data_IF_140720719492
#
_entry.id   IF_140720719492
#
_cell.length_a   1.000
_cell.length_b   1.000
_cell.length_c   1.000
_cell.angle_alpha   90.00
_cell.angle_beta   90.00
_cell.angle_gamma   90.00
#
_symmetry.space_group_name_H-M   'P 1'
#
loop_
_entity.id
_entity.type
_entity.pdbx_description
1 polymer ?
#
# COMPACT_ATOMS: atom_id res chain seq x y z
N UNK A 1 8.43 54.29 -26.45
CA UNK A 1 10.13 53.47 -26.35
C UNK A 1 11.36 53.64 -25.12
N UNK A 2 11.51 53.10 -24.80
CA UNK A 2 12.29 51.19 -24.88
C UNK A 2 12.49 51.31 -23.61
N UNK A 3 12.09 50.07 -22.79
CA UNK A 3 12.81 48.58 -22.23
C UNK A 3 14.04 48.82 -21.74
N UNK A 4 14.28 48.78 -20.30
CA UNK A 4 15.68 48.26 -19.89
C UNK A 4 15.26 46.80 -19.42
N UNK A 5 15.30 46.01 -19.76
CA UNK A 5 15.02 44.30 -19.33
C UNK A 5 15.97 44.14 -18.32
N UNK A 6 16.27 43.86 -17.27
CA UNK A 6 17.25 43.09 -16.40
C UNK A 6 17.34 41.63 -16.00
N UNK A 7 17.43 40.88 -16.74
CA UNK A 7 18.07 39.57 -16.41
C UNK A 7 17.33 38.79 -15.01
N UNK A 8 16.40 38.29 -15.43
CA UNK A 8 16.17 36.32 -14.33
C UNK A 8 17.29 35.85 -14.20
N UNK A 9 17.21 36.24 -12.91
CA UNK A 9 18.63 35.14 -12.57
C UNK A 9 17.78 33.98 -11.69
N UNK A 10 17.53 32.95 -12.09
CA UNK A 10 17.11 31.11 -12.49
C UNK A 10 18.38 30.62 -11.19
N UNK A 11 18.03 30.90 -10.04
CA UNK A 11 18.99 30.03 -9.07
C UNK A 11 17.77 28.95 -9.02
N UNK A 12 17.77 28.09 -9.48
CA UNK A 12 17.57 26.60 -9.29
C UNK A 12 18.18 25.89 -7.96
N UNK A 13 17.95 26.23 -7.39
CA UNK A 13 18.66 25.88 -5.96
C UNK A 13 18.21 24.27 -6.07
N UNK A 14 18.80 23.29 -6.81
CA UNK A 14 19.21 21.89 -6.42
C UNK A 14 19.07 21.71 -5.11
N UNK A 15 17.72 21.63 -4.09
CA UNK A 15 17.64 20.51 -3.58
C UNK A 15 17.76 19.08 -3.92
N UNK A 16 19.17 18.47 -4.19
CA UNK A 16 19.38 17.57 -3.96
C UNK A 16 18.50 16.92 -2.45
N UNK A 17 17.29 16.51 -2.28
CA UNK A 17 17.16 15.74 -1.11
C UNK A 17 17.88 14.61 -1.29
N UNK A 18 18.50 13.89 -0.59
CA UNK A 18 19.16 12.36 -0.62
C UNK A 18 17.13 11.86 -0.49
N UNK A 19 17.59 11.12 -1.77
CA UNK A 19 16.28 10.30 -1.16
C UNK A 19 16.76 9.28 -0.60
N UNK A 20 16.20 9.36 0.60
CA UNK A 20 17.15 8.21 1.65
C UNK A 20 15.83 7.16 1.29
N UNK A 21 16.27 6.25 0.89
CA UNK A 21 15.49 4.64 0.96
C UNK A 21 14.81 4.35 2.25
N UNK A 22 14.27 5.33 2.90
CA UNK A 22 13.61 4.58 4.04
C UNK A 22 12.45 3.73 3.87
N UNK A 23 13.43 2.65 4.57
CA UNK A 23 12.95 1.47 5.07
C UNK A 23 13.24 -0.35 4.13
N UNK A 24 14.37 0.14 4.80
CA UNK A 24 15.02 -1.82 4.16
C UNK A 24 15.00 -2.53 5.49
N UNK A 25 14.37 -1.88 6.35
CA UNK A 25 14.62 -2.43 8.41
C UNK A 25 13.29 -2.44 9.10
N UNK A 26 11.79 -2.10 7.88
CA UNK A 26 10.56 -2.49 8.55
C UNK A 26 10.44 -3.90 8.13
N UNK A 27 10.70 -4.95 9.29
CA UNK A 27 10.53 -6.62 8.93
C UNK A 27 8.71 -6.51 8.69
N UNK A 28 8.47 -6.90 7.46
CA UNK A 28 7.42 -6.81 6.57
C UNK A 28 6.32 -7.37 7.81
N UNK A 29 5.52 -6.84 8.85
CA UNK A 29 4.58 -7.57 9.34
C UNK A 29 2.77 -7.10 8.63
N UNK A 30 2.97 -8.50 7.55
CA UNK A 30 1.88 -8.36 7.18
C UNK A 30 0.60 -8.71 8.25
N UNK A 31 -0.09 -7.88 8.74
CA UNK A 31 -0.61 -8.17 9.94
C UNK A 31 -2.83 -7.75 9.40
N UNK A 32 -2.87 -8.83 8.49
CA UNK A 32 -4.42 -9.08 7.82
C UNK A 32 -5.28 -8.74 9.09
N UNK A 33 -5.31 -8.82 10.52
CA UNK A 33 -6.39 -8.51 11.28
C UNK A 33 -6.65 -6.77 11.32
N UNK A 34 -5.38 -5.81 11.59
CA UNK A 34 -5.35 -4.93 11.47
C UNK A 34 -5.55 -4.16 10.40
N UNK A 35 -5.54 -4.51 9.25
CA UNK A 35 -6.06 -3.61 7.86
C UNK A 35 -6.91 -4.31 7.61
N UNK A 36 -8.16 -5.57 8.06
CA UNK A 36 -9.12 -5.08 8.20
C UNK A 36 -9.79 -4.35 8.98
N UNK A 37 -9.26 -4.35 10.22
CA UNK A 37 -9.67 -3.64 11.69
C UNK A 37 -10.05 -1.89 10.59
N UNK A 38 -8.59 -1.70 10.56
CA UNK A 38 -8.91 0.11 10.10
C UNK A 38 -9.75 0.48 9.22
N UNK A 39 -10.01 -0.59 8.40
CA UNK A 39 -11.15 -0.52 7.23
C UNK A 39 -12.84 -1.06 7.35
N UNK A 40 -12.50 -1.75 8.58
CA UNK A 40 -14.43 -1.71 9.33
C UNK A 40 -15.11 -0.38 9.44
N UNK A 41 -16.38 -1.05 8.38
CA UNK A 41 -17.22 0.24 7.98
C UNK A 41 -16.82 1.36 6.86
N UNK A 42 -15.84 1.01 6.69
CA UNK A 42 -15.43 2.16 5.57
C UNK A 42 -15.32 1.73 4.36
N UNK A 43 -15.89 2.74 3.07
CA UNK A 43 -15.82 2.18 1.64
C UNK A 43 -14.26 1.77 1.50
N UNK A 44 -14.45 1.27 0.09
CA UNK A 44 -13.06 1.65 -0.74
C UNK A 44 -12.78 3.01 -1.28
N UNK A 45 -11.45 2.97 -0.92
CA UNK A 45 -11.01 4.11 -1.63
C UNK A 45 -10.81 5.40 -0.16
N UNK A 46 -11.13 5.13 0.51
CA UNK A 46 -11.16 6.06 2.18
C UNK A 46 -9.73 5.58 2.37
N UNK A 47 -9.29 7.16 2.21
CA UNK A 47 -8.05 7.47 3.14
C UNK A 47 -8.04 6.78 4.63
N UNK A 48 -6.91 6.23 4.79
CA UNK A 48 -7.13 5.86 6.39
C UNK A 48 -5.12 5.62 7.05
N UNK A 49 -5.58 5.87 7.63
CA UNK A 49 -3.92 5.76 8.63
C UNK A 49 -3.99 5.45 10.29
N UNK A 50 -2.90 4.41 10.38
CA UNK A 50 -2.59 4.06 11.98
C UNK A 50 -1.30 3.96 12.23
N UNK A 51 -1.26 3.86 13.59
CA UNK A 51 0.20 3.82 14.12
C UNK A 51 0.81 2.12 14.35
N UNK A 52 1.48 1.90 13.98
CA UNK A 52 2.55 0.59 14.47
C UNK A 52 4.01 0.46 14.51
N UNK A 53 4.18 -0.66 15.73
CA UNK A 53 5.68 -0.28 15.51
C UNK A 53 6.20 1.16 15.74
N UNK A 54 6.07 2.41 16.04
CA UNK A 54 6.19 3.85 16.50
C UNK A 54 6.54 3.94 14.91
N UNK A 55 5.86 3.55 13.84
CA UNK A 55 5.44 4.53 12.07
C UNK A 55 3.98 4.56 12.22
N UNK A 56 4.11 5.68 11.53
CA UNK A 56 2.52 5.53 10.88
C UNK A 56 2.09 5.35 9.68
N UNK A 57 1.52 4.80 9.32
CA UNK A 57 1.09 3.86 8.01
C UNK A 57 -0.21 4.45 7.26
N UNK A 58 0.04 5.30 6.14
CA UNK A 58 -0.62 5.77 6.03
C UNK A 58 -1.03 5.19 4.42
N UNK A 59 -2.59 5.19 3.82
CA UNK A 59 -2.92 4.52 2.64
C UNK A 59 -4.50 4.70 2.72
N UNK A 60 -4.87 3.45 1.98
CA UNK A 60 -6.53 3.61 1.78
C UNK A 60 -7.03 2.27 1.94
N UNK A 61 -8.65 1.83 1.94
CA UNK A 61 -9.09 1.05 2.23
C UNK A 61 -9.43 0.27 0.94
N UNK A 62 -8.38 -0.80 0.22
CA UNK A 62 -8.73 -1.17 -1.30
C UNK A 62 -9.56 -2.98 -0.73
N UNK A 63 -10.10 -3.65 -1.87
CA UNK A 63 -10.78 -5.08 -1.98
C UNK A 63 -9.24 -5.81 -1.91
N UNK A 64 -8.70 -6.78 -0.85
CA UNK A 64 -7.26 -7.56 -0.70
C UNK A 64 -8.24 -8.66 -0.52
N UNK A 65 -7.21 -10.02 -0.83
CA UNK A 65 -7.84 -11.52 -0.21
C UNK A 65 -7.24 -11.57 1.17
N UNK A 66 -7.86 -12.57 2.21
CA UNK A 66 -7.15 -12.28 3.45
C UNK A 66 -7.17 -14.13 3.68
N UNK A 67 -5.96 -14.74 3.92
CA UNK A 67 -6.55 -15.93 4.35
C UNK A 67 -6.96 -16.41 5.83
N UNK A 68 -7.24 -17.68 5.48
CA UNK A 68 -8.41 -17.86 6.44
C UNK A 68 -7.14 -18.56 7.60
N UNK A 69 -6.08 -19.26 6.83
CA UNK A 69 -5.10 -19.80 7.69
C UNK A 69 -4.14 -19.00 8.54
N UNK A 70 -3.53 -19.00 9.41
CA UNK A 70 -2.59 -17.73 9.91
C UNK A 70 -0.97 -18.22 9.84
N UNK A 71 -0.94 -19.45 9.19
CA UNK A 71 0.69 -20.13 8.31
C UNK A 71 0.49 -20.34 7.24
N UNK A 72 0.06 -19.21 6.35
CA UNK A 72 0.07 -18.80 5.02
C UNK A 72 1.11 -18.84 4.29
N UNK A 73 2.27 -18.44 5.38
CA UNK A 73 3.51 -17.60 4.74
C UNK A 73 3.69 -16.61 3.59
N UNK A 74 2.27 -15.82 4.39
CA UNK A 74 2.00 -14.01 3.09
C UNK A 74 2.73 -13.15 4.26
N UNK A 75 3.92 -12.52 3.37
CA UNK A 75 4.37 -11.56 3.41
C UNK A 75 3.45 -10.12 2.94
N UNK A 76 2.19 -9.92 2.87
CA UNK A 76 1.70 -9.16 2.08
C UNK A 76 1.69 -8.02 1.27
N UNK A 77 2.78 -8.26 0.73
CA UNK A 77 3.49 -7.67 -0.39
C UNK A 77 3.06 -8.26 -2.52
N UNK A 78 2.71 -9.75 -1.92
CA UNK A 78 2.16 -10.04 -3.00
C UNK A 78 0.75 -9.96 -4.08
N UNK A 79 1.08 -9.81 -5.20
CA UNK A 79 0.33 -8.99 -6.25
C UNK A 79 -1.34 -10.19 -6.24
N UNK A 80 -1.26 -11.19 -5.97
CA UNK A 80 -2.44 -12.13 -6.37
C UNK A 80 -2.96 -11.71 -5.01
N UNK A 81 -2.50 -10.94 -3.63
CA UNK A 81 -3.70 -10.77 -2.91
C UNK A 81 -4.56 -9.46 -3.20
N UNK A 82 -4.28 -8.42 -3.92
CA UNK A 82 -4.97 -7.95 -4.85
C UNK A 82 -5.78 -7.78 -6.01
N UNK A 83 -4.69 -8.40 -6.94
CA UNK A 83 -5.63 -8.88 -7.81
C UNK A 83 -6.37 -9.86 -8.33
N UNK A 84 -6.89 -10.52 -7.14
CA UNK A 84 -7.55 -11.98 -7.12
C UNK A 84 -8.76 -10.84 -6.87
N UNK A 85 -9.10 -9.90 -5.83
CA UNK A 85 -10.77 -9.36 -4.99
C UNK A 85 -11.42 -8.80 -6.28
N UNK A 86 -10.20 -8.19 -7.26
CA UNK A 86 -10.72 -7.06 -8.53
C UNK A 86 -11.22 -7.63 -9.79
N UNK A 87 -10.47 -9.33 -9.86
CA UNK A 87 -11.28 -9.56 -10.94
C UNK A 87 -12.44 -10.45 -10.61
N UNK A 88 -11.95 -11.35 -8.87
CA UNK A 88 -13.24 -12.28 -8.39
C UNK A 88 -13.87 -11.64 -7.14
N UNK A 89 -14.48 -10.83 -6.76
CA UNK A 89 -14.75 -10.32 -5.41
C UNK A 89 -15.11 -11.75 -4.47
N UNK A 90 -15.67 -12.76 -4.80
CA UNK A 90 -16.10 -13.60 -4.45
C UNK A 90 -14.87 -14.95 -4.00
N UNK A 91 -13.98 -14.48 -4.71
CA UNK A 91 -12.77 -15.63 -4.56
C UNK A 91 -12.47 -15.99 -2.96
N UNK A 92 -12.81 -17.55 -2.80
CA UNK A 92 -12.43 -18.21 -1.54
C UNK A 92 -10.91 -18.96 -1.58
N UNK A 93 -10.24 -18.51 -2.32
CA UNK A 93 -8.66 -19.33 -2.53
C UNK A 93 -7.78 -18.76 -3.59
N UNK A 94 -6.80 -18.20 -3.34
CA UNK A 94 -5.35 -18.05 -4.33
C UNK A 94 -4.32 -19.03 -4.35
N UNK A 95 -3.64 -18.87 -5.62
CA UNK A 95 -2.64 -19.61 -5.70
C UNK A 95 -1.29 -18.76 -5.33
N UNK A 96 -0.32 -18.82 -4.46
CA UNK A 96 0.77 -18.28 -4.08
C UNK A 96 1.97 -19.56 -4.17
N UNK A 97 2.62 -19.16 -5.68
CA UNK A 97 4.25 -20.19 -5.57
C UNK A 97 3.71 -21.96 -5.95
N UNK A 98 2.45 -21.60 -6.39
CA UNK A 98 1.82 -23.25 -6.68
C UNK A 98 1.64 -23.69 -5.47
N UNK A 99 1.34 -22.59 -4.15
CA UNK A 99 0.05 -23.58 -2.48
C UNK A 99 -1.42 -22.98 -3.28
N UNK A 100 -2.21 -23.47 -2.93
CA UNK A 100 -3.74 -23.01 -2.81
C UNK A 100 -3.42 -22.34 -1.09
N UNK A 101 -4.30 -21.17 -1.23
CA UNK A 101 -4.67 -21.29 0.05
C UNK A 101 -6.12 -20.47 0.39
N UNK A 102 -6.60 -20.89 1.03
CA UNK A 102 -7.74 -20.56 1.34
C UNK A 102 -7.99 -19.30 2.09
N UNK A 103 -9.32 -18.81 1.52
CA UNK A 103 -9.54 -16.92 2.03
C UNK A 103 -10.84 -16.56 1.85
N UNK A 104 -10.62 -14.95 1.76
CA UNK A 104 -11.94 -14.29 1.10
C UNK A 104 -11.45 -12.81 0.97
N UNK A 105 -12.28 -12.79 -0.14
CA UNK A 105 -11.76 -11.37 -0.23
C UNK A 105 -12.50 -9.97 0.45
N UNK A 106 -11.95 -8.51 1.42
CA UNK A 106 -12.71 -7.87 2.17
C UNK A 106 -12.20 -6.87 1.96
N UNK A 107 -12.50 -5.61 2.13
CA UNK A 107 -11.87 -4.65 2.17
C UNK A 107 -10.23 -4.28 3.64
N UNK A 108 -9.60 -4.01 3.30
CA UNK A 108 -8.23 -3.66 4.04
C UNK A 108 -7.42 -2.85 3.92
N UNK A 109 -6.46 -2.20 4.55
CA UNK A 109 -5.59 -1.13 3.90
C UNK A 109 -4.54 -1.79 3.25
N UNK A 110 -4.34 -0.89 2.27
CA UNK A 110 -3.07 -0.62 1.55
C UNK A 110 -2.70 0.36 1.22
N UNK A 111 -1.19 -0.02 1.46
CA UNK A 111 -0.21 1.21 1.39
C UNK A 111 -0.47 1.42 0.24
N UNK A 112 0.08 2.93 -0.70
CA UNK A 112 0.33 3.53 -1.88
C UNK A 112 1.26 3.22 -2.67
N UNK A 113 0.95 1.83 -3.62
CA UNK A 113 1.76 1.42 -4.48
C UNK A 113 2.42 2.80 -5.35
N UNK A 114 3.82 2.73 -6.07
CA UNK A 114 4.63 4.05 -6.93
C UNK A 114 3.42 3.40 -8.19
N UNK A 115 2.98 4.72 -9.23
CA UNK A 115 2.75 4.56 -10.02
C UNK A 115 3.70 4.38 -10.95
N UNK A 116 4.01 3.36 -11.62
CA UNK A 116 5.05 2.69 -12.54
C UNK A 116 4.66 4.11 -14.01
#
# INVERSE_FOLDING_TARGET
MNKKILFSSILCGLLFSPFVSANDKVEKVYDSQRYQQVCKGKSQGTAVSFAYRGIIWNGTCEPQFFPSSKNANIHGDEAELTSICHGDPKAMSINIEGKEIKGKCALGFSAPKPKM
#
